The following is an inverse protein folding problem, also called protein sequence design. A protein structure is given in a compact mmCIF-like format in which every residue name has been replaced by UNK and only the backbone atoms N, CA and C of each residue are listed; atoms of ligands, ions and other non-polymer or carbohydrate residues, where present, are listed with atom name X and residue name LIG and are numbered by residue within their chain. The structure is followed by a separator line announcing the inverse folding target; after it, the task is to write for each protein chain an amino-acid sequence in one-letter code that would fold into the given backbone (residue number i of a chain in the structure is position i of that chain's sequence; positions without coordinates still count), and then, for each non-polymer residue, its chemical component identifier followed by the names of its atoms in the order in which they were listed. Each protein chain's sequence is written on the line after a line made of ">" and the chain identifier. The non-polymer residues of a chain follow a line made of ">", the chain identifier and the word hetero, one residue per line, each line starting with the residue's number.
data_IF_608112913581
#
_entry.id   IF_608112913581
#
_cell.length_a   1.000
_cell.length_b   1.000
_cell.length_c   1.000
_cell.angle_alpha   90.00
_cell.angle_beta   90.00
_cell.angle_gamma   90.00
#
_symmetry.space_group_name_H-M   'P 1'
#
loop_
_entity.id
_entity.type
_entity.pdbx_description
1 polymer ?
#
# COMPACT_ATOMS: atom_id res chain seq x y z
N UNK A 1 6.75 5.42 14.90
CA UNK A 1 5.03 6.38 15.37
C UNK A 1 4.37 5.48 15.06
N UNK A 2 3.20 5.60 15.79
CA UNK A 2 1.87 5.20 15.35
C UNK A 2 1.20 4.92 14.18
N UNK A 3 0.35 4.26 13.92
CA UNK A 3 -0.58 4.28 12.43
C UNK A 3 -1.22 5.69 11.64
N UNK A 4 -1.79 6.44 12.64
CA UNK A 4 -2.26 7.95 12.37
C UNK A 4 -0.95 8.17 11.62
N UNK A 5 0.44 8.44 12.51
CA UNK A 5 1.47 9.02 11.66
C UNK A 5 2.05 8.51 10.18
N UNK A 6 1.77 6.87 10.51
CA UNK A 6 1.98 6.21 9.00
C UNK A 6 1.21 6.82 7.96
N UNK A 7 -0.09 6.59 8.15
CA UNK A 7 -1.30 7.30 7.22
C UNK A 7 -0.76 8.91 6.41
N UNK A 8 -0.59 9.00 7.56
CA UNK A 8 -0.22 10.65 7.31
C UNK A 8 1.24 10.84 6.14
N UNK A 9 2.16 9.86 5.91
CA UNK A 9 3.65 9.97 5.91
C UNK A 9 3.34 9.03 4.22
N UNK A 10 2.26 8.21 4.07
CA UNK A 10 1.37 6.93 2.99
C UNK A 10 0.97 8.37 1.80
N UNK A 11 0.33 9.17 2.80
CA UNK A 11 -0.49 10.33 1.64
C UNK A 11 0.68 11.25 1.00
N UNK A 12 2.02 11.29 1.46
CA UNK A 12 3.03 12.19 1.00
C UNK A 12 4.15 11.50 0.20
N UNK A 13 3.29 10.05 0.18
CA UNK A 13 4.37 9.46 -0.79
C UNK A 13 5.44 8.76 -0.15
N UNK A 14 5.22 8.68 0.91
CA UNK A 14 6.22 7.71 1.55
C UNK A 14 6.43 6.49 1.83
N UNK A 15 6.98 5.84 1.99
CA UNK A 15 6.73 4.20 2.15
C UNK A 15 7.54 3.63 3.48
N UNK A 16 6.57 3.29 4.08
CA UNK A 16 6.07 2.88 5.40
C UNK A 16 6.21 1.04 6.04
N UNK A 17 6.80 0.70 7.17
CA UNK A 17 6.61 -0.52 7.49
C UNK A 17 6.71 -0.46 8.88
N UNK A 18 6.10 -2.20 9.30
CA UNK A 18 6.23 -1.77 10.68
C UNK A 18 7.80 -2.38 11.11
N UNK A 19 8.38 -2.22 12.39
CA UNK A 19 10.12 -3.19 12.92
C UNK A 19 9.48 -4.82 12.81
N UNK A 20 8.39 -5.11 13.14
CA UNK A 20 8.64 -6.66 13.64
C UNK A 20 8.29 -7.69 12.05
N UNK A 21 7.92 -6.29 10.61
CA UNK A 21 7.27 -7.38 9.93
C UNK A 21 8.91 -8.41 9.24
N UNK A 22 8.21 -9.42 8.81
CA UNK A 22 9.20 -10.50 8.49
C UNK A 22 9.98 -10.12 6.64
N UNK A 23 11.40 -10.05 6.26
CA UNK A 23 11.44 -9.34 4.99
C UNK A 23 11.68 -7.65 5.64
N UNK A 24 12.78 -7.73 5.42
CA UNK A 24 13.31 -6.35 5.44
C UNK A 24 13.04 -5.21 4.38
N UNK A 25 12.61 -6.26 2.76
CA UNK A 25 12.30 -4.87 2.13
C UNK A 25 10.56 -5.13 1.89
N UNK A 26 9.31 -5.47 2.67
CA UNK A 26 8.13 -5.21 2.75
C UNK A 26 8.14 -4.09 3.16
N UNK A 27 7.44 -3.22 2.60
CA UNK A 27 6.63 -1.95 2.67
C UNK A 27 5.23 -1.72 2.71
N UNK A 28 4.54 -1.26 2.80
CA UNK A 28 3.21 -0.23 2.46
C UNK A 28 3.70 0.98 1.45
N UNK A 29 2.94 1.58 0.60
CA UNK A 29 3.05 2.95 -0.50
C UNK A 29 1.81 3.26 -0.46
N UNK A 30 1.39 4.12 -1.35
CA UNK A 30 0.35 4.62 -1.72
C UNK A 30 -0.08 4.07 -3.19
N UNK A 31 -1.13 3.66 -3.82
CA UNK A 31 -1.15 3.76 -4.76
C UNK A 31 -1.55 4.54 -5.83
N UNK A 32 -1.58 5.31 -7.35
CA UNK A 32 -2.58 6.27 -7.75
C UNK A 32 -2.49 5.72 -9.13
N UNK A 33 -3.36 6.42 -9.64
CA UNK A 33 -3.57 6.47 -11.22
C UNK A 33 -3.67 4.59 -11.47
N UNK A 34 -4.79 4.04 -10.75
CA UNK A 34 -4.64 2.36 -11.13
C UNK A 34 -4.64 1.84 -12.13
N UNK A 35 -4.75 0.76 -12.86
CA UNK A 35 -4.91 0.34 -13.73
C UNK A 35 -4.93 -1.44 -13.57
N UNK A 36 -5.49 -2.01 -14.48
CA UNK A 36 -5.49 -3.44 -14.23
C UNK A 36 -6.12 -4.33 -15.67
N UNK A 37 -5.31 -5.69 -15.59
CA UNK A 37 -6.13 -6.30 -16.70
C UNK A 37 -7.05 -7.76 -15.93
N UNK A 38 -8.12 -7.92 -16.64
CA UNK A 38 -9.39 -8.59 -16.30
C UNK A 38 -8.95 -10.10 -16.38
N UNK A 39 -9.38 -11.69 -16.31
CA UNK A 39 -9.19 -12.22 -16.88
C UNK A 39 -9.74 -12.66 -18.49
N UNK A 40 -10.23 -11.53 -18.83
CA UNK A 40 -11.06 -11.56 -20.35
C UNK A 40 -9.51 -10.84 -21.23
N UNK A 41 -8.81 -10.50 -20.25
CA UNK A 41 -7.94 -9.83 -21.05
C UNK A 41 -8.01 -8.11 -21.57
N UNK A 42 -9.11 -7.86 -20.90
CA UNK A 42 -9.17 -6.33 -20.86
C UNK A 42 -8.41 -5.54 -20.03
N UNK A 43 -7.86 -4.50 -20.24
CA UNK A 43 -7.14 -3.56 -19.41
C UNK A 43 -8.84 -2.39 -19.05
N UNK A 44 -8.06 -2.60 -17.73
CA UNK A 44 -9.71 -1.36 -17.49
C UNK A 44 -8.94 0.09 -16.78
N UNK A 45 -9.33 0.78 -16.75
CA UNK A 45 -9.57 1.80 -16.50
C UNK A 45 -7.51 2.74 -17.35
N UNK A 46 -7.39 2.37 -18.61
CA UNK A 46 -6.09 2.43 -19.36
C UNK A 46 -5.63 3.88 -19.00
N UNK A 47 -6.93 4.62 -19.10
CA UNK A 47 -6.47 6.47 -19.25
C UNK A 47 -6.51 7.17 -18.10
N UNK A 48 -6.57 6.02 -16.66
CA UNK A 48 -6.90 6.45 -15.09
C UNK A 48 -7.39 7.63 -14.96
N UNK A 49 -8.64 7.51 -15.54
CA UNK A 49 -9.88 8.28 -14.78
C UNK A 49 -11.05 7.83 -14.41
N UNK A 50 -10.86 6.58 -14.37
CA UNK A 50 -12.74 5.38 -14.04
C UNK A 50 -12.45 5.09 -12.50
N UNK A 51 -10.91 4.90 -12.09
CA UNK A 51 -10.67 4.59 -10.94
C UNK A 51 -10.63 5.83 -9.84
N UNK A 52 -11.60 6.75 -9.13
CA UNK A 52 -11.21 7.86 -8.70
C UNK A 52 -10.40 7.69 -7.34
N UNK A 53 -10.22 6.58 -6.34
CA UNK A 53 -9.92 6.22 -4.94
C UNK A 53 -8.38 5.58 -5.04
N UNK A 54 -8.00 6.43 -4.19
CA UNK A 54 -6.29 5.38 -3.83
C UNK A 54 -6.25 3.89 -3.25
N UNK A 55 -5.43 3.48 -3.48
CA UNK A 55 -5.29 2.20 -2.86
C UNK A 55 -3.98 2.49 -1.74
N UNK A 56 -3.80 1.50 -0.71
CA UNK A 56 -2.57 1.22 -0.07
C UNK A 56 -1.81 0.30 -1.03
N UNK A 57 -0.95 -0.09 -1.68
CA UNK A 57 -0.06 -1.10 -2.43
C UNK A 57 0.84 -2.08 -1.07
N UNK A 58 0.58 -3.05 -0.96
CA UNK A 58 1.76 -3.53 -0.33
C UNK A 58 2.71 -4.25 -1.13
N UNK A 59 4.16 -3.81 -1.14
CA UNK A 59 4.99 -4.75 -1.77
C UNK A 59 6.02 -5.69 -1.09
N UNK A 60 5.83 -6.76 -1.31
CA UNK A 60 6.70 -7.77 -0.43
C UNK A 60 7.88 -8.43 -1.32
N UNK A 61 8.60 -9.33 -1.10
CA UNK A 61 8.93 -10.14 -1.53
C UNK A 61 8.68 -10.73 -2.80
N UNK A 62 7.94 -11.32 -2.67
CA UNK A 62 7.02 -12.13 -4.20
C UNK A 62 6.20 -11.40 -4.68
N UNK A 63 6.17 -9.84 -4.88
CA UNK A 63 5.77 -9.10 -5.79
C UNK A 63 4.72 -7.95 -4.91
N UNK A 64 3.58 -7.27 -5.78
CA UNK A 64 3.34 -6.15 -5.58
C UNK A 64 1.48 -6.37 -5.36
N UNK A 65 0.53 -6.23 -3.78
CA UNK A 65 -0.53 -6.30 -4.29
C UNK A 65 -1.34 -5.14 -3.77
N UNK A 66 -2.33 -5.00 -4.72
CA UNK A 66 -3.00 -3.51 -4.78
C UNK A 66 -3.56 -4.01 -3.66
N UNK A 67 -4.40 -2.95 -2.62
CA UNK A 67 -5.54 -3.12 -1.76
C UNK A 67 -4.87 -3.78 -0.38
N UNK A 68 -3.98 -3.46 0.62
CA UNK A 68 -3.48 -3.98 1.42
C UNK A 68 -4.73 -3.85 2.83
N UNK A 69 -4.98 -4.25 3.62
CA UNK A 69 -6.11 -4.33 4.55
C UNK A 69 -4.95 -4.56 5.96
N UNK A 70 -5.11 -3.19 6.55
CA UNK A 70 -4.17 -3.26 7.67
C UNK A 70 -5.49 -4.04 9.36
N UNK A 71 -4.67 -5.36 9.99
CA UNK A 71 -5.17 -5.81 10.86
C UNK A 71 -5.50 -4.85 12.25
N UNK A 72 -6.09 -5.00 13.54
CA UNK A 72 -5.81 -4.62 14.29
C UNK A 72 -4.72 -4.29 14.95
N UNK A 73 -3.62 -5.05 14.59
CA UNK A 73 -2.24 -5.45 15.68
C UNK A 73 -1.30 -3.89 14.73
N UNK A 74 -1.37 -4.04 13.26
CA UNK A 74 -1.22 -2.84 12.65
C UNK A 74 -1.48 -1.22 13.27
N UNK A 75 -2.40 -0.97 13.11
CA UNK A 75 -3.75 -0.05 13.40
C UNK A 75 -3.21 0.45 14.71
N UNK A 76 -2.78 -0.42 16.02
CA UNK A 76 -2.63 -0.09 17.09
C UNK A 76 -1.19 -0.22 17.92
N UNK A 77 -0.34 -0.39 16.58
CA UNK A 77 0.83 -0.67 16.49
C UNK A 77 1.71 0.65 16.76
N UNK A 78 2.95 0.73 17.28
CA UNK A 78 3.85 2.07 17.50
C UNK A 78 5.34 1.87 16.97
N UNK A 79 5.13 0.90 16.28
CA UNK A 79 6.74 0.28 15.27
C UNK A 79 6.77 0.69 13.82
N UNK A 80 5.71 1.79 13.73
CA UNK A 80 5.86 2.14 12.49
C UNK A 80 7.04 3.09 12.45
N UNK A 81 7.59 2.68 10.90
CA UNK A 81 9.07 3.54 10.20
C UNK A 81 8.96 3.77 8.90
N UNK A 82 9.16 4.97 8.58
CA UNK A 82 9.50 5.17 7.40
C UNK A 82 10.62 4.27 6.86
N UNK A 83 10.48 3.74 5.58
CA UNK A 83 11.61 2.52 4.69
C UNK A 83 12.99 3.98 4.05
#
# INVERSE_FOLDING_TARGET
>A
MDFGKAIQLLKEGKKLQREGWNGKKQYIELATNISYQNTKGEVINAEHDEIGNKAIAFVGTSGVQIGWLASQADMLANDWKEV
#
